data_IF_579357896206
#
_entry.id   IF_579357896206
#
_cell.length_a   1.000
_cell.length_b   1.000
_cell.length_c   1.000
_cell.angle_alpha   90.00
_cell.angle_beta   90.00
_cell.angle_gamma   90.00
#
_symmetry.space_group_name_H-M   'P 1'
#
loop_
_entity.id
_entity.type
_entity.pdbx_description
1 polymer ?
#
# COMPACT_ATOMS: atom_id res chain seq x y z
N UNK A 1 -11.43 -22.23 -12.74
CA UNK A 1 -10.33 -22.30 -12.54
C UNK A 1 -9.51 -20.76 -13.08
N UNK A 2 -10.08 -19.36 -13.72
CA UNK A 2 -9.32 -18.89 -14.37
C UNK A 2 -7.76 -18.96 -14.65
N UNK A 3 -7.63 -19.57 -15.77
CA UNK A 3 -6.31 -19.79 -16.04
C UNK A 3 -5.70 -18.79 -16.74
N UNK A 4 -4.97 -17.22 -16.39
CA UNK A 4 -5.20 -16.14 -16.83
C UNK A 4 -3.74 -15.38 -17.09
N UNK A 5 -2.98 -15.29 -18.59
CA UNK A 5 -2.06 -14.98 -18.75
C UNK A 5 -1.77 -13.70 -18.45
N UNK A 6 -0.49 -14.10 -17.18
CA UNK A 6 -0.19 -13.08 -15.95
C UNK A 6 1.11 -11.90 -16.94
N UNK A 7 0.32 -10.87 -17.61
CA UNK A 7 0.59 -10.24 -18.55
C UNK A 7 1.88 -9.30 -17.50
N UNK A 8 3.28 -9.22 -18.21
CA UNK A 8 4.60 -9.09 -17.78
C UNK A 8 4.61 -7.61 -16.64
N UNK A 9 5.08 -7.59 -15.86
CA UNK A 9 4.87 -6.34 -15.32
C UNK A 9 6.09 -5.29 -15.64
N UNK A 10 5.54 -3.91 -16.03
CA UNK A 10 5.44 -2.87 -16.84
C UNK A 10 6.84 -2.06 -15.82
N UNK A 11 8.06 -2.08 -15.48
CA UNK A 11 8.43 -1.93 -14.33
C UNK A 11 9.40 -0.60 -14.65
N UNK A 12 9.25 -0.13 -16.26
CA UNK A 12 9.48 1.58 -16.38
C UNK A 12 8.37 2.39 -16.41
N UNK A 13 6.76 1.90 -16.31
CA UNK A 13 6.20 2.19 -16.05
C UNK A 13 5.76 3.01 -14.77
N UNK A 14 5.87 2.09 -13.44
CA UNK A 14 5.92 1.97 -12.40
C UNK A 14 7.48 3.02 -11.93
N UNK A 15 8.25 2.87 -12.77
CA UNK A 15 9.69 3.93 -12.15
C UNK A 15 9.07 5.15 -12.36
N UNK A 16 8.55 5.71 -13.60
CA UNK A 16 7.46 6.90 -14.27
C UNK A 16 6.49 7.33 -13.59
N UNK A 17 5.84 6.73 -12.58
CA UNK A 17 5.16 7.43 -11.77
C UNK A 17 5.75 7.34 -10.14
N UNK A 18 6.72 6.77 -10.23
CA UNK A 18 7.10 7.10 -8.95
C UNK A 18 8.35 8.33 -8.66
N UNK A 19 8.75 8.80 -10.11
CA UNK A 19 9.57 10.01 -10.24
C UNK A 19 8.52 11.02 -10.11
N UNK A 20 7.33 11.04 -10.89
CA UNK A 20 6.29 12.30 -11.02
C UNK A 20 5.81 12.43 -9.33
N UNK A 21 5.81 11.54 -8.08
CA UNK A 21 5.64 11.50 -6.89
C UNK A 21 7.33 11.73 -5.99
N UNK A 22 8.00 12.31 -6.08
CA UNK A 22 9.93 12.11 -5.50
C UNK A 22 9.65 12.78 -4.65
N UNK A 23 8.94 13.84 -4.54
CA UNK A 23 9.07 15.17 -3.11
C UNK A 23 7.93 14.23 -2.47
N UNK A 24 7.04 13.60 -2.64
CA UNK A 24 6.05 12.89 -1.29
C UNK A 24 6.78 12.16 -0.69
N UNK A 25 7.23 11.40 -1.98
CA UNK A 25 8.25 9.92 -1.65
C UNK A 25 9.11 10.21 -0.45
N UNK A 26 10.04 11.17 -0.94
CA UNK A 26 10.98 11.73 0.23
C UNK A 26 10.67 11.97 1.39
N UNK A 27 9.25 13.00 1.74
CA UNK A 27 8.40 12.97 2.53
C UNK A 27 8.53 11.75 3.58
N UNK A 28 7.72 10.98 2.58
CA UNK A 28 7.60 9.74 3.68
C UNK A 28 8.37 8.87 4.36
N UNK A 29 9.87 8.69 3.52
CA UNK A 29 10.98 7.90 3.85
C UNK A 29 12.23 8.54 4.99
N UNK A 30 11.84 9.91 5.09
CA UNK A 30 12.59 11.15 5.35
C UNK A 30 12.53 11.43 6.70
N UNK A 31 11.09 11.74 6.74
CA UNK A 31 10.58 12.38 7.64
C UNK A 31 8.94 11.51 8.72
N UNK A 32 9.40 10.18 8.51
CA UNK A 32 8.79 9.18 9.22
C UNK A 32 9.70 9.23 10.53
N UNK A 33 9.25 9.98 11.51
CA UNK A 33 10.04 8.93 12.68
C UNK A 33 9.89 8.21 13.93
N UNK A 34 8.62 7.04 13.10
CA UNK A 34 8.32 5.95 13.97
C UNK A 34 7.46 6.11 15.22
N UNK A 35 7.25 7.50 15.44
CA UNK A 35 6.37 7.52 16.73
C UNK A 35 5.01 7.06 17.01
N UNK A 36 4.30 6.21 15.99
CA UNK A 36 3.21 5.20 15.85
C UNK A 36 2.29 6.17 16.03
N UNK A 37 2.25 7.79 16.36
CA UNK A 37 1.08 8.21 16.67
C UNK A 37 -0.34 8.28 15.83
N UNK A 38 0.07 7.79 14.54
CA UNK A 38 -0.90 7.21 13.50
C UNK A 38 -1.49 5.69 13.35
N UNK A 39 -1.50 4.68 14.67
CA UNK A 39 -1.69 4.09 14.89
C UNK A 39 -3.12 3.59 15.44
N UNK A 40 -3.22 4.56 16.30
CA UNK A 40 -4.70 4.69 17.33
C UNK A 40 -5.53 5.64 16.24
N UNK A 41 -5.15 6.29 15.21
CA UNK A 41 -6.20 6.71 14.59
C UNK A 41 -6.68 5.94 13.67
N UNK A 42 -6.53 4.48 13.55
CA UNK A 42 -6.74 3.72 12.51
C UNK A 42 -8.13 2.51 13.43
N UNK A 43 -8.94 2.60 12.88
CA UNK A 43 -10.16 1.89 13.88
C UNK A 43 -9.72 0.66 13.76
N UNK A 44 -9.22 -0.54 12.32
CA UNK A 44 -8.39 -1.31 12.01
C UNK A 44 -7.50 -1.96 12.60
N UNK A 45 -6.49 -1.00 13.09
CA UNK A 45 -5.46 -1.13 13.91
C UNK A 45 -5.80 -1.26 15.58
N UNK A 46 -6.92 -0.90 15.72
CA UNK A 46 -7.67 -0.99 17.11
C UNK A 46 -8.24 -2.49 17.02
N UNK A 47 -9.30 -2.56 16.02
CA UNK A 47 -10.35 -3.81 15.67
C UNK A 47 -10.00 -5.07 16.15
N UNK A 48 -8.45 -5.50 15.46
CA UNK A 48 -7.30 -6.08 15.14
C UNK A 48 -6.42 -6.37 16.38
N UNK A 49 -6.90 -5.97 17.73
CA UNK A 49 -5.71 -6.07 19.11
C UNK A 49 -4.34 -5.55 18.75
N UNK A 50 -4.52 -4.22 18.16
CA UNK A 50 -2.95 -3.53 17.91
C UNK A 50 -1.90 -4.47 17.04
N UNK A 51 -2.56 -5.22 15.89
CA UNK A 51 -1.42 -5.86 15.20
C UNK A 51 -0.61 -5.04 14.07
N UNK A 52 0.34 -4.46 13.94
CA UNK A 52 1.27 -3.87 13.42
C UNK A 52 0.50 -3.65 11.71
N UNK A 53 0.42 -5.04 11.63
CA UNK A 53 0.13 -4.97 9.84
C UNK A 53 -0.77 -4.01 9.55
N UNK A 54 -1.45 -3.64 10.77
CA UNK A 54 -2.80 -3.11 10.60
C UNK A 54 -2.90 -1.23 10.76
N UNK A 55 -1.28 -0.77 11.54
CA UNK A 55 -0.52 0.41 11.16
C UNK A 55 -0.46 1.08 10.45
N UNK A 56 -0.89 2.54 10.03
CA UNK A 56 -1.16 3.11 8.94
C UNK A 56 0.57 3.45 8.20
N UNK A 57 1.25 3.78 9.15
CA UNK A 57 2.29 3.65 8.63
C UNK A 57 3.19 2.40 8.69
N UNK A 58 3.00 1.22 8.84
CA UNK A 58 3.51 0.06 8.82
C UNK A 58 2.75 -0.32 6.63
N UNK A 59 1.46 -0.15 7.24
CA UNK A 59 0.80 -0.22 5.58
C UNK A 59 1.70 0.52 4.72
N UNK A 60 2.01 1.75 4.52
CA UNK A 60 2.40 2.79 3.28
C UNK A 60 4.11 2.55 3.30
N UNK A 61 5.00 2.36 4.40
CA UNK A 61 6.43 2.03 4.51
C UNK A 61 6.71 0.36 3.70
N UNK A 62 6.03 -0.53 4.49
CA UNK A 62 5.75 -2.07 3.49
C UNK A 62 4.88 -2.46 1.94
N UNK A 63 3.94 -0.92 1.72
CA UNK A 63 3.89 -0.90 0.12
C UNK A 63 4.92 -0.21 -0.66
N UNK A 64 4.41 1.07 -0.31
CA UNK A 64 4.96 2.17 -1.28
C UNK A 64 6.58 2.46 -1.01
N UNK A 65 6.59 2.50 0.04
CA UNK A 65 8.07 2.82 0.49
C UNK A 65 9.00 1.64 -0.12
N UNK A 66 8.97 0.10 0.05
CA UNK A 66 9.37 -0.97 -0.08
C UNK A 66 9.49 -0.35 -1.57
N UNK A 67 8.35 -0.31 -2.46
CA UNK A 67 8.54 -0.47 -3.96
C UNK A 67 9.27 0.76 -4.68
N UNK A 68 9.16 1.95 -3.58
CA UNK A 68 10.27 3.43 -4.12
C UNK A 68 11.82 2.57 -3.73
N UNK A 69 11.77 2.50 -2.65
CA UNK A 69 13.14 1.76 -2.37
C UNK A 69 13.86 0.55 -3.39
N UNK A 70 12.76 -0.03 -4.07
CA UNK A 70 13.37 -1.32 -5.31
C UNK A 70 13.52 -0.55 -6.52
N UNK A 71 13.33 1.14 -6.35
CA UNK A 71 13.46 1.75 -7.85
C UNK A 71 11.93 1.32 -8.55
N UNK A 72 11.00 0.48 -8.59
CA UNK A 72 10.25 -0.10 -9.31
C UNK A 72 10.55 -0.83 -10.00
N UNK A 73 11.64 -1.75 -10.24
CA UNK A 73 11.89 -2.86 -9.90
C UNK A 73 11.26 -4.22 -9.32
N UNK A 74 10.10 -4.62 -9.40
CA UNK A 74 9.67 -5.35 -8.34
C UNK A 74 8.46 -6.44 -9.67
N UNK A 75 8.30 -7.85 -9.27
CA UNK A 75 7.68 -8.78 -10.05
C UNK A 75 6.10 -8.84 -9.43
N UNK A 76 5.29 -9.57 -10.15
CA UNK A 76 4.07 -10.16 -9.67
C UNK A 76 3.94 -10.73 -8.51
N UNK A 77 4.47 -11.16 -7.89
CA UNK A 77 4.59 -11.60 -6.28
C UNK A 77 4.43 -10.30 -5.17
N UNK A 78 5.67 -9.95 -5.34
CA UNK A 78 6.02 -8.48 -4.51
C UNK A 78 4.30 -7.13 -4.75
N UNK A 79 3.91 -7.28 -5.66
CA UNK A 79 2.43 -6.72 -6.20
C UNK A 79 1.12 -7.26 -5.65
N UNK A 80 1.31 -8.36 -5.72
CA UNK A 80 0.02 -9.14 -4.91
C UNK A 80 0.36 -9.25 -3.34
N UNK A 81 1.49 -9.13 -3.25
CA UNK A 81 1.68 -9.21 -1.24
C UNK A 81 1.48 -7.58 -1.12
N UNK A 82 1.54 -6.79 -2.15
CA UNK A 82 1.49 -5.34 -1.44
C UNK A 82 -0.35 -5.01 -1.61
N UNK A 83 -0.82 -5.91 -2.41
CA UNK A 83 -2.44 -5.88 -2.81
C UNK A 83 -2.67 -6.44 -1.49
N UNK A 84 -2.79 -7.16 -0.74
CA UNK A 84 -3.29 -7.16 0.19
C UNK A 84 -3.38 -6.10 1.81
N UNK A 85 -2.01 -5.40 1.70
CA UNK A 85 -1.83 -4.58 2.41
C UNK A 85 -2.46 -3.28 2.51
N UNK A 86 -2.73 -2.84 1.22
CA UNK A 86 -2.96 -1.34 0.64
C UNK A 86 -4.65 -1.75 0.56
N UNK A 87 -5.25 -2.78 0.19
CA UNK A 87 -7.08 -3.11 0.00
C UNK A 87 -7.12 -4.06 1.24
N UNK A 88 -6.54 -5.17 1.91
CA UNK A 88 -7.24 -5.65 2.84
C UNK A 88 -6.82 -5.35 3.84
N UNK A 89 -5.55 -5.04 4.39
CA UNK A 89 -5.69 -4.36 5.19
C UNK A 89 -5.92 -2.69 5.61
N UNK A 90 -6.61 -2.21 4.45
CA UNK A 90 -6.66 -1.10 4.60
C UNK A 90 -8.03 -0.58 3.95
N UNK A 91 -9.20 -0.06 3.98
CA UNK A 91 -10.50 0.23 3.81
C UNK A 91 -10.34 1.46 2.74
N UNK A 92 -9.18 2.72 2.89
CA UNK A 92 -9.21 4.15 2.66
C UNK A 92 -9.78 4.73 3.13
N UNK A 93 -10.03 4.78 4.85
CA UNK A 93 -11.47 5.86 5.49
C UNK A 93 -11.20 7.55 5.99
N UNK A 94 -9.74 7.45 4.69
CA UNK A 94 -8.63 8.55 5.11
C UNK A 94 -8.42 9.59 7.05
N UNK A 95 -9.24 8.65 7.74
CA UNK A 95 -8.69 9.20 8.95
C UNK A 95 -7.90 9.06 9.87
N UNK A 96 -6.69 8.10 9.32
CA UNK A 96 -5.41 8.36 9.74
C UNK A 96 -4.87 9.69 9.66
N UNK A 97 -4.17 9.99 10.82
CA UNK A 97 -3.57 11.30 10.81
C UNK A 97 -2.10 10.92 11.23
N UNK A 98 -1.16 12.00 10.68
CA UNK A 98 0.00 11.97 10.95
C UNK A 98 0.69 13.77 11.72
N UNK A 99 1.37 13.92 12.67
CA UNK A 99 1.47 14.77 13.05
C UNK A 99 2.83 15.71 12.30
N UNK A 100 3.66 15.14 11.49
CA UNK A 100 4.39 15.87 10.86
C UNK A 100 4.41 16.41 9.64
N UNK A 101 2.73 15.98 9.01
CA UNK A 101 1.96 16.29 7.77
C UNK A 101 2.64 15.10 6.30
N UNK A 102 2.53 13.88 7.07
CA UNK A 102 2.68 12.86 6.45
C UNK A 102 1.36 12.41 5.61
N UNK A 103 0.66 12.36 4.25
CA UNK A 103 -0.51 12.29 3.79
C UNK A 103 -0.73 10.80 3.60
N UNK A 104 -0.65 10.07 4.73
CA UNK A 104 -0.86 8.11 4.50
C UNK A 104 -2.00 8.20 3.26
N UNK A 105 -3.18 8.57 3.31
CA UNK A 105 -4.15 7.98 2.85
C UNK A 105 -4.32 8.44 1.15
N UNK A 106 -3.32 9.72 1.11
CA UNK A 106 -3.35 9.68 -0.53
C UNK A 106 -1.46 9.17 -0.76
N UNK A 107 -0.66 8.42 0.05
CA UNK A 107 0.30 7.48 -0.33
C UNK A 107 -0.09 6.05 -0.69
N UNK A 108 -0.94 5.43 0.32
CA UNK A 108 -1.94 4.42 -0.11
C UNK A 108 -2.62 4.02 -1.16
N UNK A 109 -3.44 5.45 -1.92
CA UNK A 109 -3.75 5.32 -2.79
C UNK A 109 -2.83 5.30 -4.18
N UNK A 110 -1.96 5.88 -3.90
CA UNK A 110 -1.17 5.80 -5.46
C UNK A 110 -0.30 4.58 -4.89
N UNK A 111 -0.24 4.09 -3.94
CA UNK A 111 0.57 2.08 -4.30
C UNK A 111 -1.05 2.12 -4.84
N UNK A 112 -2.26 1.57 -4.57
CA UNK A 112 -3.25 1.32 -5.51
C UNK A 112 -3.06 1.43 -6.68
N UNK A 113 -3.10 2.61 -6.96
CA UNK A 113 -2.98 3.04 -8.79
C UNK A 113 -1.86 2.41 -9.25
N UNK A 114 -0.63 2.43 -8.42
CA UNK A 114 0.40 1.79 -9.42
C UNK A 114 0.10 0.53 -9.57
N UNK A 115 -0.50 -0.49 -8.65
CA UNK A 115 -1.11 -1.63 -8.92
C UNK A 115 -2.31 -1.90 -9.76
N UNK A 116 -2.89 -0.91 -9.55
CA UNK A 116 -4.20 -1.14 -10.86
C UNK A 116 -3.32 -1.30 -12.17
N UNK A 117 -2.12 -0.39 -12.34
CA UNK A 117 -1.96 -0.02 -13.71
C UNK A 117 -0.65 -0.91 -14.39
N UNK A 118 -0.70 -2.12 -13.26
CA UNK A 118 -0.04 -3.22 -13.59
C UNK A 118 -0.62 -4.29 -13.67
N UNK A 119 -2.28 -4.41 -13.04
CA UNK A 119 -3.29 -5.04 -13.40
C UNK A 119 -3.36 -6.29 -12.08
N UNK A 120 -3.25 -5.53 -11.21
CA UNK A 120 -3.09 -6.24 -9.92
C UNK A 120 -4.24 -5.36 -8.61
N UNK A 121 -5.40 -6.05 -8.87
CA UNK A 121 -6.79 -5.42 -7.98
C UNK A 121 -7.32 -6.73 -7.40
N UNK A 122 -7.91 -6.27 -6.05
CA UNK A 122 -9.22 -7.27 -5.87
C UNK A 122 -10.12 -7.32 -7.09
N UNK A 123 -10.46 -8.88 -6.94
CA UNK A 123 -11.34 -9.25 -8.16
C UNK A 123 -12.74 -10.06 -6.91
N UNK A 124 -13.76 -9.70 -8.18
CA UNK A 124 -14.80 -10.01 -7.22
C UNK A 124 -15.26 -11.50 -6.47
N UNK A 125 -14.42 -12.44 -7.31
CA UNK A 125 -13.79 -13.81 -7.53
C UNK A 125 -12.75 -14.41 -6.16
N UNK A 126 -12.51 -13.03 -5.63
CA UNK A 126 -11.29 -13.33 -4.50
C UNK A 126 -12.02 -13.39 -3.40
N UNK A 127 -12.70 -12.02 -2.89
CA UNK A 127 -14.04 -12.10 -1.56
C UNK A 127 -14.19 -12.92 -1.22
N UNK A 128 -13.93 -14.12 -2.01
CA UNK A 128 -15.07 -14.95 -0.91
C UNK A 128 -14.57 -16.41 -0.11
N UNK A 129 -12.76 -16.56 -0.31
CA UNK A 129 -11.95 -17.28 0.39
C UNK A 129 -11.47 -17.17 1.25
N UNK A 130 -11.62 -15.66 1.98
CA UNK A 130 -11.05 -15.20 3.25
C UNK A 130 -12.20 -14.56 4.14
N UNK A 131 -12.68 -15.35 5.26
CA UNK A 131 -13.32 -15.20 6.21
C UNK A 131 -13.22 -13.50 6.65
N UNK A 132 -14.46 -12.85 6.74
CA UNK A 132 -13.82 -11.68 7.54
C UNK A 132 -14.45 -11.35 8.68
N UNK A 133 -14.75 -12.60 9.12
CA UNK A 133 -14.82 -13.19 10.78
C UNK A 133 -13.89 -13.90 11.33
#
# INVERSE_FOLDING_TARGET
MSTQETKPIRTDEIRRMLKKKRAKMKRLLSHCVHCSLCAESCFLYMAHDKDPQYMPSYKVLQSLGKLYRKRGKVDRPFLEHIKGIVWRNCVLCRRCYCPIGIDIPSMITFARTICRSQGVYPRVDESVSESWL
#
